data_IF_027559808986
#
_entry.id   IF_027559808986
#
_cell.length_a   1.000
_cell.length_b   1.000
_cell.length_c   1.000
_cell.angle_alpha   90.00
_cell.angle_beta   90.00
_cell.angle_gamma   90.00
#
_symmetry.space_group_name_H-M   'P 1'
#
loop_
_entity.id
_entity.type
_entity.pdbx_description
1 polymer ?
#
# COMPACT_ATOMS: atom_id res chain seq x y z
N UNK A 1 3.44 -16.88 7.05
CA UNK A 1 4.67 -16.41 6.44
C UNK A 1 4.49 -15.07 6.16
N UNK A 2 5.77 -14.45 6.07
CA UNK A 2 5.99 -13.15 6.38
C UNK A 2 6.70 -13.24 4.44
N UNK A 3 6.18 -12.79 3.21
CA UNK A 3 6.95 -12.58 1.86
C UNK A 3 7.02 -10.76 2.06
N UNK A 4 8.71 -10.57 2.12
CA UNK A 4 8.40 -9.69 1.59
C UNK A 4 7.99 -9.39 0.03
N UNK A 5 7.71 -8.30 -0.36
CA UNK A 5 7.21 -7.67 -1.51
C UNK A 5 8.24 -8.00 -2.25
N UNK A 6 7.96 -8.24 -3.73
CA UNK A 6 9.41 -8.36 -4.80
C UNK A 6 10.58 -6.64 -5.01
N UNK A 7 11.03 -6.96 -3.92
CA UNK A 7 12.48 -6.17 -3.57
C UNK A 7 12.93 -6.01 -4.76
N UNK A 8 13.08 -6.69 -6.13
CA UNK A 8 13.78 -6.25 -7.09
C UNK A 8 12.86 -5.49 -7.55
N UNK A 9 11.42 -5.50 -8.11
CA UNK A 9 10.99 -4.30 -8.30
C UNK A 9 11.30 -2.93 -7.90
N UNK A 10 11.56 -2.92 -6.70
CA UNK A 10 11.92 -1.31 -6.06
C UNK A 10 13.60 -1.09 -6.30
N UNK A 11 14.42 -2.34 -5.87
CA UNK A 11 16.01 -1.71 -7.03
C UNK A 11 16.33 -1.80 -8.13
N UNK A 12 15.23 -2.17 -9.12
CA UNK A 12 15.26 -1.68 -10.45
C UNK A 12 14.94 -0.28 -10.67
N UNK A 13 14.45 0.49 -9.40
CA UNK A 13 14.14 1.93 -9.94
C UNK A 13 15.11 2.58 -9.41
N UNK A 14 16.01 2.44 -8.81
CA UNK A 14 17.01 3.43 -7.67
C UNK A 14 18.44 2.64 -8.51
N UNK A 15 19.52 3.89 -8.94
CA UNK A 15 20.43 4.04 -9.07
C UNK A 15 21.73 2.46 -9.05
N UNK A 16 22.41 2.31 -9.66
CA UNK A 16 23.46 0.98 -9.48
C UNK A 16 23.86 1.13 -7.89
N UNK A 17 24.66 2.08 -8.08
CA UNK A 17 25.54 2.39 -6.56
C UNK A 17 24.86 2.22 -5.84
N UNK A 18 23.31 1.90 -5.80
CA UNK A 18 22.70 2.04 -4.04
C UNK A 18 22.08 0.50 -4.41
N UNK A 19 21.27 -0.05 -6.13
CA UNK A 19 21.19 -1.42 -6.11
C UNK A 19 22.00 -2.28 -5.56
N UNK A 20 23.47 -2.34 -5.90
CA UNK A 20 24.30 -3.31 -6.29
C UNK A 20 24.74 -3.80 -4.69
N UNK A 21 24.74 -2.83 -3.87
CA UNK A 21 25.50 -3.11 -2.23
C UNK A 21 23.39 -3.88 -1.74
N UNK A 22 22.26 -3.30 -2.02
CA UNK A 22 21.41 -4.21 -1.41
C UNK A 22 21.18 -5.20 -1.96
N UNK A 23 21.02 -5.61 -3.21
CA UNK A 23 21.13 -7.65 -3.99
C UNK A 23 21.54 -8.29 -3.35
N UNK A 24 22.71 -8.28 -2.84
CA UNK A 24 23.50 -9.26 -2.47
C UNK A 24 23.85 -9.29 -0.31
N UNK A 25 22.78 -8.03 -0.03
CA UNK A 25 23.00 -7.60 1.17
C UNK A 25 22.58 -8.99 2.44
N UNK A 26 23.09 -9.23 2.87
CA UNK A 26 23.19 -10.39 4.40
C UNK A 26 21.57 -9.89 4.71
N UNK A 27 21.20 -8.53 5.07
CA UNK A 27 20.03 -7.99 5.87
C UNK A 27 19.04 -7.93 5.29
N UNK A 28 19.03 -8.26 3.80
CA UNK A 28 18.15 -7.75 2.76
C UNK A 28 16.40 -7.99 3.02
N UNK A 29 16.02 -9.26 3.55
CA UNK A 29 15.09 -9.42 4.40
C UNK A 29 14.08 -8.63 5.25
N UNK A 30 14.99 -8.33 6.07
CA UNK A 30 14.79 -7.39 7.28
C UNK A 30 14.63 -6.08 7.07
N UNK A 31 15.14 -5.47 5.77
CA UNK A 31 15.58 -4.10 5.24
C UNK A 31 13.86 -3.25 5.23
N UNK A 32 14.23 -2.31 6.07
CA UNK A 32 12.60 -1.37 6.20
C UNK A 32 12.25 -0.51 5.38
N UNK A 33 13.20 0.33 5.17
CA UNK A 33 13.45 1.34 3.67
C UNK A 33 14.65 1.99 3.59
N UNK A 34 14.68 2.67 2.09
CA UNK A 34 15.88 3.43 1.95
C UNK A 34 15.73 4.58 1.92
N UNK A 35 16.98 5.64 2.52
CA UNK A 35 16.58 7.26 2.93
C UNK A 35 17.46 7.55 1.92
N UNK A 36 17.21 8.79 1.28
CA UNK A 36 18.07 9.49 0.14
C UNK A 36 17.69 10.74 0.24
N UNK A 37 18.42 11.28 0.52
CA UNK A 37 18.61 12.86 1.12
C UNK A 37 19.23 13.53 -0.08
N UNK A 38 19.71 14.53 -0.66
CA UNK A 38 20.55 15.78 -0.59
C UNK A 38 21.60 15.51 -0.45
N UNK A 39 23.04 15.83 -0.94
CA UNK A 39 23.62 15.97 -0.01
C UNK A 39 24.51 14.92 0.80
N UNK A 40 23.53 14.02 1.53
CA UNK A 40 23.92 12.93 2.32
C UNK A 40 24.18 11.57 1.48
N UNK A 41 24.38 10.34 2.17
CA UNK A 41 25.15 9.25 1.67
C UNK A 41 23.73 8.21 1.99
N UNK A 42 23.19 7.20 1.26
CA UNK A 42 22.33 6.99 0.74
C UNK A 42 21.87 6.02 2.28
N UNK A 43 21.19 5.85 2.81
CA UNK A 43 20.92 4.93 4.15
C UNK A 43 19.73 3.79 3.69
N UNK A 44 20.61 2.59 4.27
CA UNK A 44 19.36 1.70 4.18
C UNK A 44 19.17 1.63 5.87
N UNK A 45 17.57 1.13 5.99
CA UNK A 45 17.19 0.73 7.53
C UNK A 45 16.62 -0.58 7.39
N UNK A 46 16.83 -0.79 8.69
CA UNK A 46 17.18 -2.70 8.62
C UNK A 46 16.45 -2.69 10.15
N UNK A 47 15.48 -3.64 10.43
CA UNK A 47 14.96 -3.62 12.04
C UNK A 47 15.84 -4.17 12.91
N UNK A 48 17.58 -4.25 13.03
CA UNK A 48 17.87 -4.21 13.59
C UNK A 48 19.48 -2.84 13.65
N UNK A 49 18.80 -2.27 12.72
CA UNK A 49 19.68 -0.48 12.86
C UNK A 49 20.16 0.05 11.30
N UNK A 50 20.74 1.35 11.37
CA UNK A 50 20.97 1.23 9.72
C UNK A 50 22.39 1.44 9.41
N UNK A 51 22.78 0.94 7.98
CA UNK A 51 23.83 1.18 7.35
C UNK A 51 23.99 2.20 6.19
N UNK A 52 25.34 3.01 5.68
CA UNK A 52 25.55 3.41 4.67
C UNK A 52 25.54 2.73 3.36
N UNK A 53 24.41 2.41 2.08
CA UNK A 53 25.34 2.02 1.01
C UNK A 53 26.20 2.22 0.52
N UNK A 54 26.69 3.44 0.31
CA UNK A 54 27.75 3.82 -0.38
C UNK A 54 28.69 5.21 0.50
N UNK A 55 29.53 5.69 0.30
CA UNK A 55 30.08 6.49 0.16
C UNK A 55 30.35 7.98 -0.64
N UNK A 56 29.18 7.84 -1.67
CA UNK A 56 28.97 9.09 -2.61
C UNK A 56 27.38 9.59 -1.82
N UNK A 57 27.56 10.35 -1.88
CA UNK A 57 26.28 11.77 -1.36
C UNK A 57 25.40 11.13 -2.79
N UNK A 58 24.35 11.31 -2.42
CA UNK A 58 22.96 11.35 -3.20
C UNK A 58 23.11 12.86 -3.77
N UNK A 59 22.77 13.25 -5.31
CA UNK A 59 22.72 14.75 -6.04
C UNK A 59 21.53 14.39 -6.57
N UNK A 60 21.14 16.01 -7.05
CA UNK A 60 19.81 15.96 -7.54
C UNK A 60 19.87 14.91 -8.71
N UNK A 61 20.28 14.91 -9.60
CA UNK A 61 20.42 13.67 -10.78
C UNK A 61 19.78 12.49 -10.34
N UNK A 62 20.22 11.44 -8.81
CA UNK A 62 20.00 10.40 -8.45
C UNK A 62 18.47 9.95 -8.24
N UNK A 63 17.93 11.51 -7.19
CA UNK A 63 16.68 11.56 -7.15
C UNK A 63 15.60 11.77 -8.82
N UNK A 64 15.78 12.67 -9.53
CA UNK A 64 15.37 12.48 -11.25
C UNK A 64 15.20 11.21 -11.69
N UNK A 65 15.89 10.22 -11.41
CA UNK A 65 16.46 9.25 -11.91
C UNK A 65 15.37 7.95 -11.27
N UNK A 66 14.66 8.19 -10.38
CA UNK A 66 14.08 7.62 -9.37
C UNK A 66 12.33 7.99 -9.82
N UNK A 67 12.30 9.38 -9.90
CA UNK A 67 11.00 9.72 -9.93
C UNK A 67 10.85 9.36 -11.29
N UNK A 68 12.04 9.70 -12.76
CA UNK A 68 11.58 9.92 -13.87
C UNK A 68 10.66 8.12 -14.47
N UNK A 69 11.14 6.94 -12.91
CA UNK A 69 10.77 6.03 -13.36
C UNK A 69 9.39 4.95 -12.71
N UNK A 70 9.19 6.26 -11.71
CA UNK A 70 8.03 6.36 -10.76
C UNK A 70 6.92 6.94 -11.42
N UNK A 71 6.77 7.99 -12.14
CA UNK A 71 5.67 8.79 -12.83
C UNK A 71 5.51 9.95 -11.72
N UNK A 72 4.31 9.70 -11.42
CA UNK A 72 3.75 11.10 -10.64
C UNK A 72 3.42 10.86 -9.10
N UNK A 73 4.31 11.58 -8.54
CA UNK A 73 3.41 11.61 -6.71
C UNK A 73 2.06 12.54 -6.91
N UNK A 74 1.37 11.37 -5.93
CA UNK A 74 -0.14 11.79 -5.44
C UNK A 74 -0.08 13.06 -4.41
N UNK A 75 -1.24 13.86 -4.31
CA UNK A 75 -1.21 14.76 -3.01
C UNK A 75 -0.69 14.94 -2.40
N UNK A 76 -0.32 13.88 -1.29
CA UNK A 76 0.46 13.25 -0.14
C UNK A 76 1.80 13.03 -0.31
N UNK A 77 2.58 13.38 -1.72
CA UNK A 77 3.79 13.60 -1.88
C UNK A 77 4.08 11.62 -2.00
N UNK A 78 3.10 10.56 -2.25
CA UNK A 78 3.42 9.45 -2.48
C UNK A 78 3.28 9.14 -3.62
N UNK A 79 4.24 7.78 -4.10
CA UNK A 79 3.86 7.23 -5.12
C UNK A 79 4.13 5.72 -5.11
N UNK A 80 4.08 4.90 -5.63
CA UNK A 80 3.90 3.36 -5.91
C UNK A 80 4.50 2.45 -6.59
N UNK A 81 4.71 1.55 -6.61
CA UNK A 81 5.48 0.74 -8.03
C UNK A 81 4.23 -0.30 -7.97
N UNK A 82 4.06 -0.31 -9.41
CA UNK A 82 2.36 -1.24 -9.49
C UNK A 82 3.27 -2.76 -9.45
N UNK A 83 2.14 -3.38 -9.01
CA UNK A 83 1.64 -4.68 -8.21
C UNK A 83 2.30 -4.78 -7.06
N UNK A 84 2.78 -3.68 -6.43
CA UNK A 84 3.68 -3.84 -5.12
C UNK A 84 2.78 -3.01 -4.02
N UNK A 85 3.73 -3.41 -2.70
CA UNK A 85 2.77 -2.87 -1.29
C UNK A 85 4.47 -1.70 -0.83
N UNK A 86 5.12 -1.52 -2.00
CA UNK A 86 6.31 -0.51 -2.12
C UNK A 86 5.55 0.80 -1.97
N UNK A 87 6.16 1.44 -1.03
CA UNK A 87 5.76 3.03 -1.12
C UNK A 87 7.15 4.45 -0.92
N UNK A 88 6.67 5.11 -1.81
CA UNK A 88 7.70 5.93 -2.24
C UNK A 88 7.57 7.65 -1.60
N UNK A 89 7.84 8.05 -0.73
CA UNK A 89 7.78 9.28 -0.28
C UNK A 89 8.51 10.20 -0.68
N UNK A 90 7.95 11.72 -1.43
CA UNK A 90 9.07 12.58 -1.53
C UNK A 90 9.00 13.62 -0.06
N UNK A 91 10.16 14.22 -0.27
CA UNK A 91 11.04 15.23 0.63
C UNK A 91 10.72 16.67 0.00
N UNK A 92 9.91 17.61 0.14
CA UNK A 92 10.13 18.85 -0.87
C UNK A 92 10.50 20.26 0.00
N UNK A 93 11.20 20.58 -0.92
CA UNK A 93 11.40 22.29 -0.04
C UNK A 93 10.29 23.35 -0.24
N UNK A 94 10.55 24.58 0.07
CA UNK A 94 9.74 25.97 0.02
C UNK A 94 9.21 25.64 -1.47
N UNK A 95 9.85 25.51 -2.24
CA UNK A 95 9.56 25.87 -3.64
C UNK A 95 9.20 24.76 -4.18
N UNK A 96 8.61 23.47 -3.70
CA UNK A 96 8.27 22.32 -4.24
C UNK A 96 9.21 21.34 -5.06
N UNK A 97 10.51 21.69 -4.91
CA UNK A 97 11.24 20.59 -5.74
C UNK A 97 11.65 19.38 -5.03
N UNK A 98 11.53 18.68 -5.13
CA UNK A 98 11.86 16.78 -4.31
C UNK A 98 13.82 17.00 -4.26
N UNK A 99 13.83 17.21 -2.60
CA UNK A 99 15.20 16.95 -2.43
C UNK A 99 15.38 15.72 -1.49
N UNK A 100 14.43 14.92 -1.03
CA UNK A 100 15.15 13.72 -0.70
C UNK A 100 14.01 12.40 -0.98
N UNK A 101 13.89 11.11 -1.24
CA UNK A 101 12.68 10.35 -1.22
C UNK A 101 13.09 9.09 0.09
N UNK A 102 12.22 8.69 0.56
CA UNK A 102 12.06 7.42 1.85
C UNK A 102 11.46 6.72 0.85
N UNK A 103 11.92 5.73 0.41
CA UNK A 103 11.68 3.88 -0.78
C UNK A 103 11.24 3.26 0.86
N UNK A 104 10.25 2.94 1.13
CA UNK A 104 9.99 1.96 1.94
C UNK A 104 9.39 0.64 1.37
N UNK A 105 9.83 -0.69 2.21
CA UNK A 105 9.63 -1.85 1.58
C UNK A 105 8.30 -2.46 1.85
N UNK A 106 7.86 -2.50 1.14
CA UNK A 106 6.26 -3.34 1.54
C UNK A 106 6.14 -5.13 2.20
N UNK A 107 5.27 -5.58 2.64
CA UNK A 107 5.46 -6.84 2.58
C UNK A 107 3.81 -6.96 2.95
N UNK A 108 3.54 -8.30 2.10
CA UNK A 108 2.30 -9.14 2.31
C UNK A 108 2.29 -10.40 3.07
N UNK A 109 1.83 -10.71 4.25
CA UNK A 109 1.39 -11.70 5.03
C UNK A 109 0.43 -12.50 4.58
N UNK A 110 0.66 -13.62 4.56
CA UNK A 110 -0.76 -14.68 3.82
C UNK A 110 -0.82 -15.72 5.18
N UNK A 111 -2.53 -16.69 5.21
CA UNK A 111 -2.54 -17.43 5.92
C UNK A 111 -3.11 -16.86 7.44
N UNK A 112 -3.50 -15.48 7.53
CA UNK A 112 -4.27 -15.35 9.37
C UNK A 112 -5.40 -14.65 9.49
N UNK A 113 -5.90 -15.33 7.70
CA UNK A 113 -7.97 -15.34 7.56
C UNK A 113 -8.21 -16.52 8.40
N UNK A 114 -7.62 -17.95 8.61
CA UNK A 114 -8.14 -18.78 9.19
C UNK A 114 -8.60 -19.10 10.35
N UNK A 115 -8.44 -17.62 11.39
CA UNK A 115 -9.14 -17.13 12.48
C UNK A 115 -10.38 -16.73 12.51
N UNK A 116 -11.30 -15.70 11.17
CA UNK A 116 -11.78 -15.16 10.74
C UNK A 116 -12.80 -15.76 9.84
N UNK A 117 -12.67 -17.70 9.39
CA UNK A 117 -13.47 -17.56 8.16
C UNK A 117 -15.06 -18.30 8.45
N UNK A 118 -14.90 -18.55 9.49
CA UNK A 118 -16.68 -18.50 10.16
C UNK A 118 -17.25 -17.39 10.23
N UNK A 119 -16.37 -16.35 10.35
CA UNK A 119 -17.11 -14.90 10.46
C UNK A 119 -17.31 -14.81 8.81
N UNK A 120 -16.35 -15.31 7.97
CA UNK A 120 -16.69 -14.57 6.72
C UNK A 120 -18.11 -15.63 6.07
N UNK A 121 -18.02 -16.76 6.54
CA UNK A 121 -19.37 -17.58 5.93
C UNK A 121 -20.51 -16.94 6.70
N UNK A 122 -20.65 -16.45 7.66
CA UNK A 122 -21.85 -16.07 8.64
C UNK A 122 -22.61 -14.85 7.22
N UNK A 123 -22.23 -14.60 6.20
CA UNK A 123 -22.81 -13.15 5.81
C UNK A 123 -23.38 -11.72 6.41
N UNK A 124 -22.52 -12.06 7.58
CA UNK A 124 -22.85 -10.79 8.09
C UNK A 124 -21.58 -9.79 7.89
N UNK A 125 -22.08 -8.04 8.36
CA UNK A 125 -21.08 -7.06 8.03
C UNK A 125 -19.93 -7.03 9.44
N UNK A 126 -19.12 -6.67 9.14
CA UNK A 126 -17.43 -7.09 10.30
C UNK A 126 -16.78 -5.70 10.04
N UNK A 127 -16.99 -5.04 11.38
CA UNK A 127 -16.39 -4.18 11.87
C UNK A 127 -14.63 -4.55 12.60
N UNK A 128 -13.59 -4.03 12.21
CA UNK A 128 -12.15 -4.36 12.61
C UNK A 128 -11.49 -3.33 13.42
N UNK A 129 -11.69 -3.68 14.75
CA UNK A 129 -11.03 -2.27 15.56
C UNK A 129 -9.89 -2.82 16.17
N UNK A 130 -9.06 -1.95 16.56
CA UNK A 130 -7.68 -2.25 16.94
C UNK A 130 -6.80 -1.07 16.42
N UNK A 131 -5.49 -1.03 17.59
CA UNK A 131 -4.49 0.12 17.04
C UNK A 131 -4.00 0.15 16.35
N UNK A 132 -3.39 1.10 15.57
CA UNK A 132 -2.16 0.89 14.68
C UNK A 132 -1.25 -0.10 14.71
N UNK A 133 -1.03 -0.38 13.68
CA UNK A 133 0.17 -1.35 13.57
C UNK A 133 -0.01 -3.19 14.33
N UNK A 134 -1.31 -3.06 14.46
CA UNK A 134 -2.13 -4.63 14.96
C UNK A 134 -2.13 -5.59 13.88
N UNK A 135 -1.78 -4.84 12.53
CA UNK A 135 -2.09 -5.65 11.30
C UNK A 135 -3.35 -5.47 10.58
N UNK A 136 -4.41 -4.55 11.27
CA UNK A 136 -6.00 -4.68 10.45
C UNK A 136 -5.85 -4.97 8.73
N UNK A 137 -5.05 -3.77 8.19
CA UNK A 137 -4.20 -4.07 6.86
C UNK A 137 -4.28 -5.37 6.48
N UNK A 138 -3.10 -5.76 6.79
CA UNK A 138 -2.77 -7.34 6.73
C UNK A 138 -3.86 -8.20 6.32
N UNK A 139 -4.98 -8.11 7.78
CA UNK A 139 -6.10 -9.08 7.73
C UNK A 139 -7.04 -8.86 6.80
N UNK A 140 -7.25 -8.09 6.47
CA UNK A 140 -8.47 -6.86 5.00
C UNK A 140 -8.08 -7.55 4.03
N UNK A 141 -6.77 -7.88 3.60
CA UNK A 141 -5.92 -7.61 2.35
C UNK A 141 -6.31 -9.32 2.46
N UNK A 142 -5.60 -9.76 3.04
CA UNK A 142 -6.12 -11.36 3.18
C UNK A 142 -7.81 -11.98 2.70
N UNK A 143 -8.45 -11.14 3.26
CA UNK A 143 -9.80 -11.76 3.27
C UNK A 143 -10.20 -10.83 2.18
N UNK A 144 -10.00 -10.15 1.69
CA UNK A 144 -10.20 -9.67 0.09
C UNK A 144 -10.23 -11.05 -0.66
N UNK A 145 -9.05 -11.18 -0.74
CA UNK A 145 -8.18 -12.52 -1.36
C UNK A 145 -9.06 -13.33 -1.39
N UNK A 146 -9.41 -14.02 -0.03
CA UNK A 146 -10.33 -15.07 0.82
C UNK A 146 -11.99 -15.04 -0.25
N UNK A 147 -12.16 -13.77 0.14
CA UNK A 147 -13.67 -13.76 -0.33
C UNK A 147 -13.92 -13.80 -1.81
N UNK A 148 -13.08 -13.62 -2.35
CA UNK A 148 -12.70 -12.91 -4.66
C UNK A 148 -12.40 -14.58 -4.83
N UNK A 149 -10.93 -15.08 -4.48
CA UNK A 149 -10.63 -16.24 -4.89
C UNK A 149 -11.28 -17.55 -4.37
N UNK A 150 -11.17 -17.26 -2.99
CA UNK A 150 -11.93 -19.06 -2.56
C UNK A 150 -13.19 -19.34 -2.41
N UNK A 151 -14.40 -18.07 -1.80
CA UNK A 151 -15.81 -18.07 -1.98
C UNK A 151 -16.30 -17.38 -3.35
N UNK A 152 -15.51 -16.93 -4.00
CA UNK A 152 -15.92 -16.56 -5.59
C UNK A 152 -16.69 -15.79 -5.48
N UNK A 153 -16.67 -14.85 -4.83
CA UNK A 153 -17.69 -13.73 -4.52
C UNK A 153 -17.08 -11.94 -5.04
N UNK A 154 -18.19 -11.20 -5.26
CA UNK A 154 -18.12 -9.98 -6.19
C UNK A 154 -17.16 -8.96 -5.63
N UNK A 155 -16.21 -8.50 -5.11
CA UNK A 155 -15.71 -8.00 -3.74
C UNK A 155 -14.91 -6.39 -4.42
N UNK A 156 -15.36 -5.65 -3.99
CA UNK A 156 -14.65 -4.28 -4.09
C UNK A 156 -14.34 -3.48 -2.75
N UNK A 157 -12.91 -2.98 -3.50
CA UNK A 157 -12.13 -2.47 -2.40
C UNK A 157 -12.03 -1.13 -2.28
N UNK A 158 -12.47 -0.03 -0.99
CA UNK A 158 -12.26 1.08 -1.41
C UNK A 158 -11.59 1.78 -0.70
N UNK A 159 -9.90 1.80 -1.02
CA UNK A 159 -8.83 2.36 -0.54
C UNK A 159 -8.18 3.23 -0.78
N UNK A 160 -8.66 4.19 0.37
CA UNK A 160 -8.45 5.57 0.28
C UNK A 160 -7.43 5.87 0.85
N UNK A 161 -6.46 4.90 1.87
CA UNK A 161 -4.75 5.04 1.82
C UNK A 161 -3.97 4.53 0.71
N UNK A 162 -4.35 3.54 0.38
CA UNK A 162 -3.86 3.04 -0.76
C UNK A 162 -2.75 1.93 0.03
N UNK A 163 -3.23 1.62 1.17
CA UNK A 163 -2.05 0.34 1.97
C UNK A 163 -2.59 -1.18 1.72
N UNK A 164 -4.24 -1.11 1.28
CA UNK A 164 -4.67 -2.59 0.57
C UNK A 164 -3.44 -3.19 -0.56
N UNK A 165 -4.11 -2.35 -1.45
CA UNK A 165 -4.03 -2.84 -2.82
C UNK A 165 -2.49 -1.85 -3.32
N UNK A 166 -2.00 -1.53 -2.25
CA UNK A 166 -0.83 -0.53 -2.88
C UNK A 166 -1.29 0.55 -3.55
N UNK A 167 0.22 1.77 -3.74
CA UNK A 167 -0.12 3.03 -5.10
C UNK A 167 0.00 3.29 -6.41
N UNK A 168 0.34 1.95 -6.50
CA UNK A 168 0.13 1.58 -8.33
C UNK A 168 -1.06 1.70 -9.09
N UNK A 169 -1.07 1.72 -10.18
CA UNK A 169 -2.50 2.01 -10.68
C UNK A 169 -3.13 0.15 -10.97
N UNK A 170 -2.25 -0.76 -10.82
CA UNK A 170 -2.27 -1.78 -10.91
C UNK A 170 -2.27 -2.76 -9.46
N UNK A 171 -3.07 -3.13 -8.71
CA UNK A 171 -3.29 -3.50 -7.95
C UNK A 171 -2.13 -4.71 -7.63
N UNK A 172 -1.88 -5.06 -6.16
CA UNK A 172 -1.02 -5.67 -5.43
C UNK A 172 -1.39 -7.12 -5.88
N UNK A 173 -1.09 -8.53 -6.09
CA UNK A 173 -1.80 -9.35 -6.15
C UNK A 173 -2.43 -10.14 -5.35
N UNK A 174 -1.79 -9.95 -3.95
CA UNK A 174 -2.57 -10.63 -2.89
C UNK A 174 -3.99 -10.13 -1.92
N UNK A 175 -4.55 -9.20 -3.06
CA UNK A 175 -6.09 -9.00 -2.85
C UNK A 175 -6.50 -9.91 -3.95
N UNK A 176 -5.95 -10.71 -4.91
CA UNK A 176 -7.09 -11.75 -5.62
C UNK A 176 -7.37 -11.12 -7.04
N UNK A 177 -8.69 -11.17 -7.10
CA UNK A 177 -9.75 -11.06 -7.95
C UNK A 177 -10.41 -9.89 -7.28
N UNK A 178 -10.14 -9.54 -6.23
CA UNK A 178 -11.18 -8.02 -6.19
C UNK A 178 -10.52 -6.88 -6.52
N UNK A 179 -11.73 -6.25 -6.70
CA UNK A 179 -11.84 -4.96 -7.72
C UNK A 179 -11.09 -3.95 -7.19
N UNK A 180 -10.38 -2.47 -7.17
CA UNK A 180 -10.00 -1.97 -6.35
C UNK A 180 -10.68 -0.87 -6.88
N UNK A 181 -11.09 0.49 -6.30
CA UNK A 181 -11.66 1.42 -6.21
C UNK A 181 -10.65 2.73 -5.03
N UNK A 182 -9.92 3.53 -5.88
CA UNK A 182 -9.07 4.43 -5.18
C UNK A 182 -9.86 5.48 -4.82
N UNK A 183 -9.65 6.35 -3.97
CA UNK A 183 -10.42 7.67 -3.68
C UNK A 183 -8.92 8.62 -3.93
N UNK A 184 -9.59 9.62 -4.76
CA UNK A 184 -8.60 10.78 -4.99
C UNK A 184 -8.62 11.84 -4.08
N UNK A 185 -9.16 11.95 -3.13
CA UNK A 185 -9.54 12.94 -1.97
C UNK A 185 -10.24 12.15 -0.68
N UNK A 186 -9.75 11.83 0.73
CA UNK A 186 -10.39 11.59 1.96
C UNK A 186 -11.43 11.86 1.94
N UNK A 187 -11.91 13.15 1.47
CA UNK A 187 -13.26 14.14 1.67
C UNK A 187 -14.21 13.49 0.88
N UNK A 188 -13.92 12.59 -0.28
CA UNK A 188 -14.90 11.78 -0.99
C UNK A 188 -14.84 10.69 -1.53
N UNK A 189 -14.60 9.94 -0.16
CA UNK A 189 -14.67 8.81 0.25
C UNK A 189 -16.07 8.15 0.26
N UNK A 190 -16.80 9.17 0.95
CA UNK A 190 -18.73 8.44 0.92
C UNK A 190 -19.09 8.11 -0.18
N UNK A 191 -18.59 8.91 -1.16
CA UNK A 191 -19.27 8.93 -2.79
C UNK A 191 -18.51 7.95 -3.37
N UNK A 192 -17.40 7.93 -3.12
CA UNK A 192 -16.63 6.47 -4.14
C UNK A 192 -17.59 5.14 -3.28
N UNK A 193 -17.97 4.74 -2.33
CA UNK A 193 -18.58 4.22 -1.48
C UNK A 193 -19.87 3.54 -2.16
N UNK A 194 -21.37 4.83 -2.23
CA UNK A 194 -22.09 4.94 -2.78
C UNK A 194 -22.09 4.40 -4.33
N UNK A 195 -20.84 5.15 -5.40
CA UNK A 195 -20.31 5.12 -6.88
C UNK A 195 -20.01 3.43 -7.27
N UNK A 196 -19.43 2.66 -6.05
CA UNK A 196 -19.68 1.42 -6.22
C UNK A 196 -20.46 0.32 -5.93
N UNK A 197 -21.50 0.74 -5.08
CA UNK A 197 -22.60 -0.24 -5.57
C UNK A 197 -23.51 0.29 -6.39
N UNK A 198 -23.61 1.58 -6.87
CA UNK A 198 -24.64 2.01 -8.09
C UNK A 198 -23.84 1.48 -9.37
N UNK A 199 -22.30 1.60 -9.64
CA UNK A 199 -22.32 1.39 -10.80
C UNK A 199 -21.32 -0.45 -11.15
N UNK A 200 -21.00 -0.76 -9.79
CA UNK A 200 -20.12 -2.72 -10.05
C UNK A 200 -20.95 -3.75 -9.49
N UNK A 201 -22.66 -3.27 -8.92
CA UNK A 201 -22.76 -4.30 -8.43
C UNK A 201 -21.81 -5.92 -7.35
N UNK A 202 -21.39 -4.64 -6.61
CA UNK A 202 -20.70 -6.00 -5.59
C UNK A 202 -21.99 -6.43 -4.92
N UNK A 203 -21.18 -7.67 -4.02
CA UNK A 203 -22.17 -9.16 -2.99
C UNK A 203 -21.27 -8.39 -1.58
N UNK A 204 -19.42 -7.57 -1.75
CA UNK A 204 -18.86 -7.67 -0.80
C UNK A 204 -17.87 -6.20 -0.79
N UNK A 205 -18.23 -5.40 0.26
CA UNK A 205 -17.60 -4.20 0.06
C UNK A 205 -16.67 -3.98 0.99
N UNK A 206 -14.93 -3.64 1.29
CA UNK A 206 -14.14 -3.77 1.88
C UNK A 206 -13.63 -2.08 1.48
N UNK A 207 -13.32 -1.82 2.91
CA UNK A 207 -13.35 -0.33 3.00
C UNK A 207 -12.10 -0.25 3.97
N UNK A 208 -10.77 0.53 3.42
CA UNK A 208 -9.89 0.73 4.51
C UNK A 208 -10.26 1.28 6.03
N UNK A 209 -10.98 2.47 5.93
CA UNK A 209 -11.23 3.13 7.51
C UNK A 209 -12.59 3.82 7.04
N UNK A 210 -13.02 3.78 7.82
CA UNK A 210 -14.28 4.83 8.40
C UNK A 210 -13.83 5.63 9.67
N UNK A 211 -13.75 7.24 8.78
CA UNK A 211 -13.08 7.95 10.05
C UNK A 211 -14.62 8.93 10.24
N UNK A 212 -15.52 9.15 9.39
CA UNK A 212 -15.92 10.45 8.96
C UNK A 212 -18.04 9.94 9.52
N UNK A 213 -18.94 10.82 9.66
CA UNK A 213 -20.36 10.30 10.15
C UNK A 213 -21.04 10.30 8.34
N UNK A 214 -20.33 10.97 7.36
CA UNK A 214 -20.49 10.81 6.29
C UNK A 214 -20.34 9.43 5.43
N UNK A 215 -19.14 8.73 5.58
CA UNK A 215 -18.49 7.50 5.71
C UNK A 215 -19.84 5.98 6.38
N UNK A 216 -20.12 6.72 7.85
CA UNK A 216 -21.61 6.25 8.53
C UNK A 216 -22.33 5.40 7.77
N UNK A 217 -22.92 6.88 7.46
CA UNK A 217 -24.16 7.43 6.53
C UNK A 217 -23.54 6.13 5.50
N UNK A 218 -22.60 6.63 4.38
CA UNK A 218 -22.93 5.50 3.31
C UNK A 218 -22.62 4.33 3.54
N UNK A 219 -21.67 3.24 4.58
CA UNK A 219 -22.20 2.13 4.98
C UNK A 219 -23.12 2.11 5.18
N UNK A 220 -24.07 2.47 5.97
CA UNK A 220 -25.43 2.09 6.34
C UNK A 220 -26.45 1.55 5.12
N UNK A 221 -26.42 3.15 3.99
CA UNK A 221 -27.19 2.77 3.08
C UNK A 221 -26.71 1.92 2.01
N UNK A 222 -25.14 1.48 2.02
CA UNK A 222 -24.76 0.27 1.57
C UNK A 222 -25.42 -1.12 2.23
N UNK A 223 -25.62 -1.13 3.18
CA UNK A 223 -26.39 -2.34 3.98
C UNK A 223 -27.87 -2.39 3.74
N UNK A 224 -28.86 -1.05 3.30
CA UNK A 224 -29.76 -0.96 3.61
C UNK A 224 -30.03 -1.79 1.92
N UNK A 225 -29.10 -1.25 0.79
CA UNK A 225 -29.44 -2.08 -0.69
C UNK A 225 -28.97 -3.85 -0.15
N UNK A 226 -28.69 -4.49 0.67
CA UNK A 226 -28.65 -5.66 0.92
C UNK A 226 -26.68 -6.39 0.03
N UNK A 227 -25.92 -5.20 0.19
CA UNK A 227 -24.46 -5.65 0.18
C UNK A 227 -23.81 -5.82 1.51
#
# INVERSE_FOLDING_TARGET
>A
MLLADNLNQLLEIVPDFIQGPLKYHPKREILIEIVLDIGRRPEARFADGSEYLSYRTIVWQDLDYIVKRLGKFNDDNRAGIEKTLHRISSLRNRQGNIIGLTCRIGRAVFGTVSIVRDLLENKKSILLLGKPGVGKTTAIREIARVLSDGMKKRVIIIDTSNEIAGDGDLPHPSIGKSRRMQVSSTKNQHEIMIEAVENHMPEIIIIDEIGTELEATAARTIAERGV
#
